data_IF_593398305138
#
_entry.id   IF_593398305138
#
_cell.length_a   1.000
_cell.length_b   1.000
_cell.length_c   1.000
_cell.angle_alpha   90.00
_cell.angle_beta   90.00
_cell.angle_gamma   90.00
#
_symmetry.space_group_name_H-M   'P 1'
#
loop_
_entity.id
_entity.type
_entity.pdbx_description
1 polymer ?
#
# COMPACT_ATOMS: atom_id res chain seq x y z
N UNK A 1 -3.63 35.93 -19.88
CA UNK A 1 -4.02 34.96 -20.55
C UNK A 1 -3.71 33.49 -19.38
N UNK A 2 -4.62 32.96 -18.77
CA UNK A 2 -4.22 31.99 -17.64
C UNK A 2 -4.04 30.90 -18.62
N UNK A 3 -2.63 30.15 -18.58
CA UNK A 3 -2.13 29.05 -18.44
C UNK A 3 -2.84 28.30 -17.43
N UNK A 4 -4.20 27.79 -17.54
CA UNK A 4 -4.36 26.37 -16.74
C UNK A 4 -3.17 24.87 -17.58
N UNK A 5 -2.26 24.85 -16.36
CA UNK A 5 -1.50 23.83 -16.64
C UNK A 5 -2.30 22.83 -15.47
N UNK A 6 -3.00 21.92 -16.49
CA UNK A 6 -3.45 20.65 -15.97
C UNK A 6 -2.23 20.37 -14.69
N UNK A 7 -2.77 20.14 -13.27
CA UNK A 7 -1.33 19.62 -12.29
C UNK A 7 -2.81 18.33 -11.97
N UNK A 8 -1.75 17.28 -11.44
CA UNK A 8 -2.30 16.12 -10.33
C UNK A 8 -2.77 15.02 -11.37
N UNK A 9 -2.46 14.14 -12.00
CA UNK A 9 -1.79 12.92 -12.16
C UNK A 9 -0.66 12.68 -11.66
N UNK A 10 0.16 12.71 -12.07
CA UNK A 10 1.82 12.41 -10.95
C UNK A 10 1.69 12.34 -9.34
N UNK A 11 1.37 13.43 -9.27
CA UNK A 11 1.32 13.73 -7.86
C UNK A 11 0.40 12.89 -7.34
N UNK A 12 -0.80 12.46 -7.60
CA UNK A 12 -1.53 10.93 -6.60
C UNK A 12 -0.61 9.82 -6.83
N UNK A 13 -0.45 9.11 -8.09
CA UNK A 13 0.97 8.74 -7.91
C UNK A 13 1.73 8.18 -6.85
N UNK A 14 2.35 9.19 -6.93
CA UNK A 14 3.72 9.85 -5.68
C UNK A 14 2.98 9.63 -4.54
N UNK A 15 2.15 9.79 -4.10
CA UNK A 15 1.51 9.96 -3.07
C UNK A 15 0.58 8.97 -2.65
N UNK A 16 0.19 7.90 -3.36
CA UNK A 16 0.14 6.53 -3.18
C UNK A 16 1.24 5.81 -2.88
N UNK A 17 2.22 5.78 -3.25
CA UNK A 17 2.98 5.31 -2.91
C UNK A 17 3.58 5.26 -1.68
N UNK A 18 3.92 6.67 -1.50
CA UNK A 18 4.61 6.86 0.19
C UNK A 18 3.38 6.37 0.89
N UNK A 19 2.32 6.54 1.15
CA UNK A 19 1.55 5.47 1.77
C UNK A 19 1.41 4.30 1.66
N UNK A 20 1.56 3.95 0.93
CA UNK A 20 1.88 2.38 0.90
C UNK A 20 3.18 1.61 1.45
N UNK A 21 4.34 2.59 0.71
CA UNK A 21 5.32 2.45 1.78
C UNK A 21 5.03 2.65 3.65
N UNK A 22 4.18 3.51 3.89
CA UNK A 22 4.10 3.49 5.22
C UNK A 22 3.32 2.56 5.88
N UNK A 23 2.11 2.17 5.14
CA UNK A 23 1.03 0.91 5.53
C UNK A 23 2.33 -0.57 5.32
N UNK A 24 2.91 -0.24 4.69
CA UNK A 24 4.18 -1.51 4.87
C UNK A 24 4.82 -1.72 5.65
N UNK A 25 5.45 -0.43 6.38
CA UNK A 25 6.27 -0.27 7.72
C UNK A 25 5.40 -0.48 8.50
N UNK A 26 4.28 0.04 8.70
CA UNK A 26 3.38 -0.46 9.69
C UNK A 26 2.90 -1.44 10.38
N UNK A 27 2.83 -2.54 8.40
CA UNK A 27 2.12 -3.82 8.98
C UNK A 27 3.23 -4.83 9.50
N UNK A 28 4.53 -4.83 8.65
CA UNK A 28 5.03 -5.23 9.20
C UNK A 28 5.79 -4.93 10.91
N UNK A 29 5.79 -3.97 11.17
CA UNK A 29 5.73 -3.45 12.61
C UNK A 29 4.76 -4.84 13.30
N UNK A 30 3.31 -4.57 13.19
CA UNK A 30 2.40 -5.11 13.81
C UNK A 30 2.40 -6.79 13.77
N UNK A 31 2.81 -7.23 12.51
CA UNK A 31 2.55 -8.61 12.37
C UNK A 31 3.54 -9.37 11.66
N UNK A 32 5.04 -9.09 11.95
CA UNK A 32 6.28 -9.13 11.36
C UNK A 32 6.41 -10.18 12.25
N UNK A 33 6.36 -11.66 11.52
CA UNK A 33 7.07 -12.87 11.50
C UNK A 33 5.44 -13.70 11.81
N UNK A 34 4.45 -13.15 12.13
CA UNK A 34 3.33 -13.84 12.05
C UNK A 34 2.98 -14.99 10.60
N UNK A 35 1.93 -15.46 10.65
CA UNK A 35 1.80 -16.42 9.48
C UNK A 35 1.00 -15.30 8.34
N UNK A 36 1.82 -16.11 7.19
CA UNK A 36 1.34 -15.59 5.86
C UNK A 36 -0.02 -15.29 5.34
N UNK A 37 -1.04 -15.85 6.18
CA UNK A 37 -2.62 -15.75 5.96
C UNK A 37 -2.92 -14.41 7.19
N UNK A 38 -2.29 -14.01 8.18
CA UNK A 38 -2.51 -12.94 9.01
C UNK A 38 -1.89 -11.84 8.45
N UNK A 39 -0.61 -11.68 7.82
CA UNK A 39 -0.29 -10.51 7.20
C UNK A 39 -0.86 -10.32 6.30
N UNK A 40 -1.33 -11.13 5.04
CA UNK A 40 -2.45 -11.04 3.99
C UNK A 40 -3.66 -10.16 4.77
N UNK A 41 -4.10 -11.11 5.85
CA UNK A 41 -5.70 -10.27 5.89
C UNK A 41 -5.53 -8.86 6.77
N UNK A 42 -4.58 -8.84 7.35
CA UNK A 42 -4.10 -7.54 7.78
C UNK A 42 -3.57 -6.05 7.04
N UNK A 43 -2.70 -6.23 5.71
CA UNK A 43 -2.52 -5.51 4.79
C UNK A 43 -3.60 -5.19 4.20
N UNK A 44 -4.75 -6.18 3.77
CA UNK A 44 -6.28 -5.91 2.29
C UNK A 44 -6.80 -4.99 3.32
N UNK A 45 -7.03 -5.29 4.74
CA UNK A 45 -7.59 -4.20 5.40
C UNK A 45 -6.91 -3.08 5.35
N UNK A 46 -6.28 -2.29 5.85
CA UNK A 46 -5.49 -1.29 5.52
C UNK A 46 -5.78 -0.53 4.23
N UNK A 47 -5.30 -1.27 2.94
CA UNK A 47 -5.46 -0.77 1.55
C UNK A 47 -6.49 -0.47 1.69
N UNK A 48 -7.55 -1.59 1.87
CA UNK A 48 -9.41 -0.86 1.78
C UNK A 48 -9.72 0.03 2.73
N UNK A 49 -8.99 0.40 3.70
CA UNK A 49 -9.76 1.43 4.87
C UNK A 49 -9.02 2.53 4.51
N UNK A 50 -8.27 2.71 3.40
CA UNK A 50 -7.42 3.85 2.89
C UNK A 50 -8.27 4.17 1.45
N UNK A 51 -8.50 3.30 0.84
CA UNK A 51 -8.59 3.49 -0.42
C UNK A 51 -7.85 3.39 -1.65
N UNK A 52 -6.53 2.12 -1.13
CA UNK A 52 -5.72 1.90 -2.53
C UNK A 52 -6.26 0.80 -2.82
N UNK A 53 -6.39 0.55 -4.04
CA UNK A 53 -6.38 -0.13 -4.98
C UNK A 53 -5.34 -0.88 -5.77
N UNK A 54 -4.77 -2.24 -5.20
CA UNK A 54 -3.87 -2.66 -5.41
C UNK A 54 -4.04 -4.15 -6.15
N UNK A 55 -3.48 -4.57 -7.03
CA UNK A 55 -3.91 -6.09 -7.53
C UNK A 55 -3.25 -7.25 -6.19
N UNK A 56 -4.17 -8.19 -6.60
CA UNK A 56 -3.84 -9.62 -5.65
C UNK A 56 -2.66 -10.21 -5.78
N UNK A 57 -1.55 -9.83 -7.06
CA UNK A 57 -0.50 -10.46 -7.30
C UNK A 57 0.34 -9.90 -6.27
N UNK A 58 0.20 -8.09 -6.30
CA UNK A 58 1.09 -7.31 -5.81
C UNK A 58 0.78 -7.59 -4.21
N UNK A 59 -0.12 -7.81 -3.66
CA UNK A 59 -0.52 -8.00 -2.14
C UNK A 59 0.14 -9.39 -1.47
N UNK A 60 0.13 -9.85 -2.83
CA UNK A 60 0.74 -11.50 -2.34
C UNK A 60 2.30 -11.28 -2.23
N UNK A 61 2.47 -10.79 -3.21
CA UNK A 61 4.32 -9.97 -3.19
C UNK A 61 4.79 -9.30 -2.08
N UNK A 62 4.06 -8.49 -1.47
CA UNK A 62 4.74 -7.66 -0.08
C UNK A 62 4.19 -8.57 1.29
N UNK A 63 2.75 -9.43 0.69
CA UNK A 63 2.83 -10.34 2.52
C UNK A 63 4.26 -10.67 2.42
N UNK A 64 4.77 -11.81 1.01
CA UNK A 64 5.46 -12.59 1.19
C UNK A 64 6.87 -11.57 2.14
N UNK A 65 7.25 -10.47 1.60
CA UNK A 65 8.07 -9.73 2.17
C UNK A 65 8.19 -9.51 3.15
N UNK A 66 7.07 -8.88 4.32
CA UNK A 66 6.48 -8.95 5.32
C UNK A 66 6.65 -9.99 6.55
N UNK A 67 5.98 -11.32 5.88
CA UNK A 67 6.51 -12.09 6.61
C UNK A 67 7.72 -13.14 6.52
N UNK A 68 8.42 -12.87 5.77
CA UNK A 68 9.51 -13.41 5.15
C UNK A 68 10.93 -12.62 6.35
#
# INVERSE_FOLDING_TARGET
MSTQDEPAQEQNVATDAERLDGILAQTRADVGGEDTSVVATALRRRLDDVGLDIDAAEIDRLVAEIAG
#
